data_IF_636815764740
#
_entry.id   IF_636815764740
#
_cell.length_a   1.000
_cell.length_b   1.000
_cell.length_c   1.000
_cell.angle_alpha   90.00
_cell.angle_beta   90.00
_cell.angle_gamma   90.00
#
_symmetry.space_group_name_H-M   'P 1'
#
loop_
_entity.id
_entity.type
_entity.pdbx_description
1 polymer ?
#
# COMPACT_ATOMS: atom_id res chain seq x y z
N UNK A 1 101.02 -6.56 0.60
CA UNK A 1 100.11 -5.75 -0.19
C UNK A 1 98.50 -6.89 -0.40
N UNK A 2 97.81 -6.60 1.07
CA UNK A 2 96.46 -7.15 0.68
C UNK A 2 95.31 -6.73 -0.12
N UNK A 3 94.83 -6.92 -0.92
CA UNK A 3 93.45 -6.82 -1.62
C UNK A 3 92.08 -7.15 -0.85
N UNK A 4 92.07 -6.28 -0.54
CA UNK A 4 90.52 -6.05 1.21
C UNK A 4 89.54 -6.05 -0.32
N UNK A 5 88.64 -7.09 -0.38
CA UNK A 5 87.71 -7.60 -1.22
C UNK A 5 86.64 -6.92 -0.71
N UNK A 6 85.66 -5.84 -0.81
CA UNK A 6 84.59 -4.96 -0.14
C UNK A 6 83.77 -6.20 -0.56
N UNK A 7 82.88 -6.73 -0.03
CA UNK A 7 82.11 -7.33 -0.55
C UNK A 7 80.52 -6.67 -0.14
N UNK A 8 79.78 -6.11 -0.92
CA UNK A 8 79.06 -5.03 -1.28
C UNK A 8 77.66 -6.25 -1.47
N UNK A 9 76.62 -6.29 0.09
CA UNK A 9 75.91 -6.35 0.30
C UNK A 9 74.71 -6.05 -0.53
N UNK A 10 73.99 -6.39 -1.70
CA UNK A 10 73.23 -6.09 -2.13
C UNK A 10 72.01 -6.61 -1.67
N UNK A 11 71.63 -5.32 -0.53
CA UNK A 11 70.31 -5.80 -0.44
C UNK A 11 69.41 -5.62 -0.73
N UNK A 12 68.66 -6.64 -1.20
CA UNK A 12 67.39 -6.79 -2.25
C UNK A 12 65.89 -6.55 -1.38
N UNK A 13 64.91 -5.83 -1.49
CA UNK A 13 63.95 -4.64 -0.66
C UNK A 13 63.05 -6.62 -1.24
N UNK A 14 62.92 -6.87 -0.45
CA UNK A 14 62.06 -8.33 0.15
C UNK A 14 60.58 -7.48 0.48
N UNK A 15 60.00 -7.54 -1.32
CA UNK A 15 58.39 -6.75 -1.27
C UNK A 15 57.66 -7.91 -0.87
N UNK A 16 56.97 -7.59 0.34
CA UNK A 16 55.82 -8.61 0.70
C UNK A 16 54.74 -8.05 0.16
N UNK A 17 54.02 -8.70 -0.74
CA UNK A 17 52.57 -8.47 -1.18
C UNK A 17 51.80 -8.61 -0.25
N UNK A 18 51.46 -7.64 0.93
CA UNK A 18 50.08 -8.10 1.97
C UNK A 18 48.90 -8.25 0.37
N UNK A 19 48.61 -9.05 0.14
CA UNK A 19 47.27 -8.76 -0.45
C UNK A 19 46.08 -8.80 1.08
N UNK A 20 46.23 -7.24 1.23
CA UNK A 20 45.22 -7.08 2.70
C UNK A 20 44.30 -6.44 1.48
N UNK A 21 43.20 -6.78 1.45
CA UNK A 21 42.25 -6.33 0.74
C UNK A 21 41.82 -5.16 1.56
N UNK A 22 41.83 -3.59 0.98
CA UNK A 22 42.05 -2.66 1.22
C UNK A 22 40.75 -2.20 2.32
N UNK A 23 40.70 -1.60 2.79
CA UNK A 23 39.75 -1.19 4.12
C UNK A 23 38.74 -0.74 3.23
N UNK A 24 39.20 0.29 1.73
CA UNK A 24 38.00 1.32 1.12
C UNK A 24 37.24 0.28 0.35
N UNK A 25 37.24 -0.68 0.35
CA UNK A 25 36.45 -1.61 -0.11
C UNK A 25 35.06 -2.07 0.36
N UNK A 26 35.38 -1.77 2.27
CA UNK A 26 33.88 -1.75 3.05
C UNK A 26 33.34 -0.74 2.69
N UNK A 27 33.42 0.44 2.37
CA UNK A 27 32.49 1.43 1.89
C UNK A 27 31.16 1.42 1.16
N UNK A 28 31.92 0.85 -0.22
CA UNK A 28 30.83 0.69 -1.51
C UNK A 28 30.30 -0.98 -0.93
N UNK A 29 30.44 -1.81 0.00
CA UNK A 29 29.87 -3.08 0.22
C UNK A 29 29.37 -2.26 1.20
N UNK A 30 29.14 -1.49 2.24
CA UNK A 30 28.08 -1.07 3.20
C UNK A 30 26.96 -0.47 2.25
N UNK A 31 27.21 0.41 1.29
CA UNK A 31 26.49 1.16 0.54
C UNK A 31 25.73 0.24 -0.41
N UNK A 32 26.35 -0.69 -1.12
CA UNK A 32 25.58 -1.82 -1.57
C UNK A 32 24.48 -2.76 -0.48
N UNK A 33 25.27 -3.06 0.59
CA UNK A 33 24.43 -3.93 1.41
C UNK A 33 22.97 -3.02 2.21
N UNK A 34 23.31 -1.65 2.13
CA UNK A 34 22.05 -0.66 2.54
C UNK A 34 21.44 -0.85 1.46
N UNK A 35 21.85 -0.13 0.23
CA UNK A 35 20.38 -0.39 -1.30
C UNK A 35 20.06 -1.84 -0.91
N UNK A 36 20.80 -2.76 -0.90
CA UNK A 36 19.81 -4.22 -1.36
C UNK A 36 18.48 -4.13 -0.23
N UNK A 37 19.33 -3.69 0.86
CA UNK A 37 17.80 -3.82 1.90
C UNK A 37 16.82 -2.93 1.54
N UNK A 38 16.93 -1.98 1.03
CA UNK A 38 15.93 -0.66 1.02
C UNK A 38 15.34 -1.17 -0.34
N UNK A 39 16.27 -1.84 -1.14
CA UNK A 39 15.30 -2.36 -2.18
C UNK A 39 14.62 -3.94 -1.94
N UNK A 40 15.11 -4.37 -0.95
CA UNK A 40 14.29 -6.04 -0.64
C UNK A 40 12.76 -5.50 -0.10
N UNK A 41 12.79 -4.35 1.15
CA UNK A 41 12.24 -4.16 1.83
C UNK A 41 10.61 -3.56 0.53
N UNK A 42 11.61 -2.91 0.04
CA UNK A 42 10.64 -2.15 -1.21
C UNK A 42 10.00 -3.53 -2.10
N UNK A 43 10.47 -4.12 -2.29
CA UNK A 43 9.75 -5.59 -2.99
C UNK A 43 9.16 -6.69 -1.91
N UNK A 44 8.84 -6.26 -1.01
CA UNK A 44 8.26 -7.01 0.07
C UNK A 44 6.59 -6.14 0.03
N UNK A 45 7.21 -5.57 0.52
CA UNK A 45 5.76 -4.36 0.91
C UNK A 45 5.04 -4.32 -0.51
N UNK A 46 5.18 -4.50 -1.61
CA UNK A 46 4.27 -4.61 -3.21
C UNK A 46 2.90 -5.40 -2.61
N UNK A 47 1.84 -4.32 -2.21
CA UNK A 47 0.70 -4.54 -1.63
C UNK A 47 -0.09 -5.37 -2.76
N UNK A 48 -1.19 -5.73 -3.02
CA UNK A 48 -2.32 -6.76 -3.97
C UNK A 48 -2.48 -5.34 -4.68
N UNK A 49 -2.80 -5.49 -6.57
CA UNK A 49 -3.43 -4.67 -6.79
C UNK A 49 -4.39 -5.39 -6.93
N UNK A 50 -6.06 -4.31 -7.06
CA UNK A 50 -7.77 -4.78 -7.81
C UNK A 50 -7.90 -3.73 -8.04
N UNK A 51 -8.69 -3.97 -8.85
CA UNK A 51 -9.36 -3.46 -10.01
C UNK A 51 -11.20 -3.26 -10.03
N UNK A 52 -11.65 -1.70 -9.58
CA UNK A 52 -12.73 -1.33 -9.50
C UNK A 52 -13.62 -1.00 -10.12
N UNK A 53 -14.26 -1.26 -11.09
CA UNK A 53 -15.11 -0.65 -11.90
C UNK A 53 -16.56 0.14 -11.03
N UNK A 54 -16.05 1.54 -11.47
CA UNK A 54 -16.90 2.74 -11.10
C UNK A 54 -17.62 3.14 -12.20
N UNK A 55 -19.22 3.43 -12.61
CA UNK A 55 -19.76 4.37 -13.02
C UNK A 55 -19.23 5.60 -13.94
N UNK A 56 -18.55 6.55 -12.58
CA UNK A 56 -18.09 7.65 -12.42
C UNK A 56 -16.60 7.73 -11.28
N UNK A 57 -15.89 8.14 -12.16
CA UNK A 57 -14.15 8.86 -10.68
C UNK A 57 -14.32 9.82 -10.09
N UNK A 58 -15.41 10.78 -10.33
CA UNK A 58 -15.60 11.86 -9.91
C UNK A 58 -14.72 12.28 -8.27
N UNK A 59 -13.95 12.91 -8.24
CA UNK A 59 -13.35 13.15 -6.67
C UNK A 59 -12.37 12.60 -6.30
N UNK A 60 -12.47 11.48 -7.19
CA UNK A 60 -10.97 10.60 -7.08
C UNK A 60 -9.60 11.23 -7.62
N UNK A 61 -8.97 10.82 -6.88
CA UNK A 61 -6.96 11.23 -7.07
C UNK A 61 -6.31 9.81 -7.46
N UNK A 62 -5.27 9.99 -8.31
CA UNK A 62 -4.47 8.89 -8.30
C UNK A 62 -3.54 9.28 -7.04
N UNK A 63 -2.61 8.31 -6.19
CA UNK A 63 -2.21 8.20 -5.15
C UNK A 63 -2.58 8.53 -3.66
N UNK A 64 -3.56 9.34 -4.00
CA UNK A 64 -4.43 10.57 -2.82
C UNK A 64 -5.72 9.71 -2.21
N UNK A 65 -6.49 9.00 -2.96
CA UNK A 65 -7.80 8.78 -2.56
C UNK A 65 -7.42 7.66 -1.90
N UNK A 66 -8.08 6.97 -0.32
CA UNK A 66 -8.08 6.17 0.14
C UNK A 66 -8.79 5.48 -0.08
N UNK A 67 -8.52 3.82 0.29
CA UNK A 67 -9.67 2.99 0.35
C UNK A 67 -9.28 2.72 1.70
N UNK A 68 -10.72 2.72 2.37
CA UNK A 68 -11.09 2.71 3.88
C UNK A 68 -12.21 1.48 4.36
N UNK A 69 -12.25 0.94 5.53
CA UNK A 69 -13.34 -0.03 6.17
C UNK A 69 -13.19 0.81 7.70
N UNK A 70 -14.20 0.94 7.68
CA UNK A 70 -14.62 1.61 9.28
C UNK A 70 -13.95 2.59 9.77
N UNK A 71 -13.23 3.84 8.63
CA UNK A 71 -12.03 4.39 9.18
C UNK A 71 -10.56 3.88 9.10
N UNK A 72 -10.60 3.01 8.78
CA UNK A 72 -9.29 2.03 9.31
C UNK A 72 -8.65 2.49 6.90
N UNK A 73 -8.19 3.02 7.02
CA UNK A 73 -7.18 2.72 5.60
C UNK A 73 -6.52 1.22 5.14
N UNK A 74 -6.91 1.03 4.34
CA UNK A 74 -6.47 -0.53 3.75
C UNK A 74 -5.80 -0.13 2.61
N UNK A 75 -5.79 0.60 1.96
CA UNK A 75 -5.34 0.90 0.59
C UNK A 75 -5.33 2.38 0.23
N UNK A 76 -4.96 2.61 -1.44
CA UNK A 76 -5.09 3.40 -1.65
C UNK A 76 -5.20 3.63 -3.24
N UNK A 77 -5.66 4.12 -3.88
CA UNK A 77 -6.22 4.37 -5.63
C UNK A 77 -4.55 5.04 -6.54
N UNK A 78 -4.13 3.65 -7.09
CA UNK A 78 -2.46 4.06 -7.76
C UNK A 78 -3.24 4.62 -9.28
N UNK A 79 -4.07 4.63 -9.98
CA UNK A 79 -4.34 4.63 -11.21
C UNK A 79 -5.81 4.33 -11.57
N UNK A 80 -6.09 5.63 -12.60
CA UNK A 80 -7.78 5.86 -12.56
C UNK A 80 -7.34 5.53 -14.26
N UNK A 81 -8.29 4.74 -15.13
CA UNK A 81 -8.13 4.37 -16.85
C UNK A 81 -10.00 4.45 -16.85
N UNK A 82 -10.20 4.86 -18.31
CA UNK A 82 -11.56 4.70 -18.67
C UNK A 82 -11.65 3.29 -19.26
N UNK A 83 -12.20 2.53 -18.75
CA UNK A 83 -12.71 1.01 -19.06
C UNK A 83 -13.16 0.51 -20.83
N UNK A 84 -13.01 -0.42 -21.32
CA UNK A 84 -13.14 -1.02 -22.47
C UNK A 84 -14.39 -0.52 -22.54
N UNK A 85 -15.58 -0.40 -22.04
CA UNK A 85 -16.94 0.00 -22.63
C UNK A 85 -16.94 1.34 -23.12
N UNK A 86 -16.29 2.06 -22.45
CA UNK A 86 -15.97 3.82 -22.83
C UNK A 86 -17.23 4.36 -21.82
N UNK A 87 -18.04 3.76 -20.94
CA UNK A 87 -18.85 4.40 -20.21
C UNK A 87 -18.52 4.35 -18.70
N UNK A 88 -17.89 3.55 -18.27
CA UNK A 88 -17.57 3.18 -16.74
C UNK A 88 -15.95 3.53 -16.84
N UNK A 89 -15.24 3.53 -15.36
CA UNK A 89 -13.97 4.46 -15.25
C UNK A 89 -13.73 2.87 -14.36
N UNK A 90 -12.17 2.36 -14.66
CA UNK A 90 -11.14 1.51 -14.30
C UNK A 90 -10.43 1.94 -12.97
N UNK A 91 -10.78 1.59 -11.68
CA UNK A 91 -9.83 2.18 -10.54
C UNK A 91 -9.41 0.94 -10.27
N UNK A 92 -7.52 0.94 -10.31
CA UNK A 92 -6.71 0.42 -9.67
C UNK A 92 -6.56 1.00 -8.14
N UNK A 93 -6.34 -0.54 -7.15
CA UNK A 93 -5.96 0.20 -5.51
C UNK A 93 -5.10 -0.71 -5.55
N UNK A 94 -4.14 -0.23 -4.61
CA UNK A 94 -3.00 -0.71 -3.98
C UNK A 94 -3.40 -1.43 -2.71
N UNK A 95 -3.75 -2.41 -2.18
CA UNK A 95 -3.81 -2.66 -1.25
C UNK A 95 -2.48 -3.34 -0.10
N UNK A 96 -2.88 -3.16 0.80
CA UNK A 96 -2.09 -3.78 2.15
C UNK A 96 -1.60 -5.68 1.66
N UNK A 97 -1.05 -6.08 1.61
CA UNK A 97 -0.69 -7.47 1.56
C UNK A 97 -1.57 -8.03 3.01
N UNK A 98 -1.00 -7.58 4.06
CA UNK A 98 -1.92 -8.19 5.33
C UNK A 98 -3.49 -8.28 4.99
N UNK A 99 -4.05 -6.94 4.58
CA UNK A 99 -5.52 -7.29 4.52
C UNK A 99 -6.15 -7.52 3.01
N UNK A 100 -4.97 -7.77 2.30
CA UNK A 100 -5.75 -7.92 1.29
C UNK A 100 -6.51 -9.06 0.62
N UNK A 101 -6.47 -9.92 1.43
CA UNK A 101 -7.20 -11.44 1.24
C UNK A 101 -8.47 -11.06 1.59
N UNK A 102 -9.18 -10.03 2.71
CA UNK A 102 -10.11 -9.46 3.30
C UNK A 102 -11.24 -8.49 2.24
N UNK A 103 -10.35 -7.78 1.58
CA UNK A 103 -10.53 -6.75 0.42
C UNK A 103 -10.84 -7.74 -1.01
N UNK A 104 -9.79 -9.14 -1.47
CA UNK A 104 -10.20 -9.66 -2.59
C UNK A 104 -11.06 -10.38 -2.29
N UNK A 105 -12.36 -10.83 -1.17
CA UNK A 105 -13.50 -11.67 -1.30
C UNK A 105 -14.20 -11.45 -2.21
N UNK A 106 -14.27 -13.07 -2.84
CA UNK A 106 -15.64 -12.65 -4.41
C UNK A 106 -17.30 -12.23 -3.12
N UNK A 107 -17.60 -10.83 -3.95
CA UNK A 107 -18.83 -10.53 -3.08
C UNK A 107 -18.37 -9.10 -2.19
N UNK A 108 -17.36 -8.61 -1.89
CA UNK A 108 -16.48 -7.80 -1.45
C UNK A 108 -17.16 -6.50 -2.30
N UNK A 109 -17.84 -5.37 -1.64
CA UNK A 109 -19.00 -4.32 -2.33
C UNK A 109 -17.93 -2.93 -2.37
N UNK A 110 -17.97 -2.17 -2.91
CA UNK A 110 -17.17 -0.91 -3.15
C UNK A 110 -17.94 0.03 -3.32
N UNK A 111 -18.13 1.44 -2.82
CA UNK A 111 -18.63 2.64 -3.42
C UNK A 111 -17.63 3.65 -3.24
N UNK A 112 -18.17 5.16 -3.62
CA UNK A 112 -17.21 6.33 -3.30
C UNK A 112 -18.30 7.05 -2.30
N UNK A 113 -17.43 7.37 -1.31
CA UNK A 113 -18.07 8.14 0.03
C UNK A 113 -17.66 8.99 -0.55
N UNK A 114 -18.29 10.57 -0.60
CA UNK A 114 -18.72 11.91 -0.58
C UNK A 114 -18.06 12.94 0.68
N UNK A 115 -17.34 13.54 0.62
CA UNK A 115 -16.99 14.38 1.53
C UNK A 115 -18.22 15.04 2.38
N UNK A 116 -18.42 14.60 3.62
CA UNK A 116 -19.74 15.71 4.00
C UNK A 116 -19.08 16.78 5.20
N UNK A 117 -19.66 17.65 5.06
CA UNK A 117 -19.09 18.70 5.85
C UNK A 117 -20.57 19.13 6.70
N UNK A 118 -20.15 18.63 8.07
CA UNK A 118 -20.76 19.04 9.04
C UNK A 118 -20.45 20.48 9.76
N UNK A 119 -21.54 21.34 10.00
CA UNK A 119 -21.57 22.25 10.13
C UNK A 119 -22.06 22.57 11.65
N UNK A 120 -22.77 21.75 12.26
CA UNK A 120 -22.79 21.36 13.80
C UNK A 120 -21.56 20.89 14.96
N UNK A 121 -20.64 21.09 14.34
CA UNK A 121 -19.35 21.00 15.25
C UNK A 121 -17.97 22.42 14.88
N UNK A 122 -18.85 23.73 14.84
CA UNK A 122 -18.37 24.73 15.58
C UNK A 122 -17.90 24.90 16.37
N UNK A 123 -16.53 24.26 17.02
CA UNK A 123 -15.95 24.31 18.43
C UNK A 123 -14.38 23.98 18.05
N UNK A 124 -14.00 24.93 17.28
CA UNK A 124 -12.04 24.29 17.58
C UNK A 124 -11.96 23.98 15.83
N UNK A 125 -10.81 24.77 15.69
CA UNK A 125 -10.40 24.98 13.75
C UNK A 125 -9.89 23.90 13.25
N UNK A 126 -10.43 22.74 13.98
CA UNK A 126 -10.24 21.63 13.36
C UNK A 126 -11.06 21.18 11.95
N UNK A 127 -11.61 21.52 11.07
CA UNK A 127 -12.44 21.06 9.88
C UNK A 127 -11.33 20.11 8.85
N UNK A 128 -11.48 19.47 9.50
CA UNK A 128 -10.93 18.33 8.85
C UNK A 128 -11.75 17.81 7.26
N UNK A 129 -11.66 18.73 6.62
CA UNK A 129 -12.53 18.34 5.09
C UNK A 129 -11.74 16.91 4.94
N UNK A 130 -12.39 15.77 5.11
CA UNK A 130 -12.45 14.53 4.80
C UNK A 130 -12.92 14.74 3.22
N UNK A 131 -11.98 14.26 2.39
CA UNK A 131 -11.22 14.06 0.93
C UNK A 131 -12.61 13.14 0.20
N UNK A 132 -12.34 12.72 -1.03
CA UNK A 132 -13.21 11.46 -1.45
C UNK A 132 -12.72 10.30 -0.69
N UNK A 133 -13.50 9.00 -0.66
CA UNK A 133 -12.47 8.23 -0.26
C UNK A 133 -13.83 6.90 -1.08
N UNK A 134 -12.82 5.73 -1.07
CA UNK A 134 -13.54 4.70 -1.21
C UNK A 134 -13.69 3.52 -0.57
N UNK A 135 -14.66 3.63 0.19
CA UNK A 135 -14.92 2.35 1.03
C UNK A 135 -15.67 1.15 0.73
N UNK A 136 -15.38 0.09 1.79
CA UNK A 136 -15.78 -1.42 1.14
C UNK A 136 -16.72 -1.85 2.34
N UNK A 137 -17.24 -2.96 2.39
CA UNK A 137 -18.13 -3.60 2.77
C UNK A 137 -17.48 -5.28 2.40
N UNK A 138 -16.81 -6.28 3.17
CA UNK A 138 -15.99 -7.08 2.69
C UNK A 138 -17.16 -8.52 3.49
N UNK A 139 -16.99 -9.16 2.35
CA UNK A 139 -18.27 -9.99 2.39
C UNK A 139 -17.87 -11.28 3.48
N UNK A 140 -16.67 -11.13 3.92
CA UNK A 140 -16.64 -12.43 5.02
C UNK A 140 -16.93 -11.77 6.18
N UNK A 141 -17.49 -12.46 7.19
CA UNK A 141 -17.25 -11.99 8.19
C UNK A 141 -16.75 -12.91 9.85
N UNK A 142 -15.92 -13.89 9.17
CA UNK A 142 -15.66 -14.45 9.84
C UNK A 142 -14.19 -15.25 9.22
N UNK A 143 -12.78 -15.67 10.16
CA UNK A 143 -11.46 -15.93 9.48
C UNK A 143 -11.52 -17.53 8.54
N UNK A 144 -12.73 -18.19 9.10
CA UNK A 144 -12.69 -19.62 8.26
C UNK A 144 -13.22 -19.61 6.88
N UNK A 145 -14.73 -18.63 7.14
CA UNK A 145 -15.08 -18.45 5.63
C UNK A 145 -13.99 -18.04 4.75
N UNK A 146 -12.92 -16.84 5.32
CA UNK A 146 -12.19 -16.37 4.67
C UNK A 146 -11.36 -17.27 3.53
N UNK A 147 -10.66 -18.16 4.63
CA UNK A 147 -9.79 -19.18 4.55
C UNK A 147 -10.35 -20.34 3.54
N UNK A 148 -11.71 -20.36 3.15
CA UNK A 148 -12.68 -21.34 2.27
C UNK A 148 -12.90 -20.57 1.07
N UNK A 149 -12.64 -18.70 0.85
CA UNK A 149 -13.13 -18.34 -0.08
C UNK A 149 -12.24 -17.95 -1.19
N UNK A 150 -12.93 -17.60 -2.58
CA UNK A 150 -11.72 -17.21 -3.44
C UNK A 150 -11.82 -15.98 -3.46
N UNK A 151 -10.51 -15.73 -3.29
CA UNK A 151 -10.00 -14.60 -3.94
C UNK A 151 -10.07 -13.55 -5.24
N UNK A 152 -10.78 -12.78 -5.92
CA UNK A 152 -10.88 -11.88 -6.59
C UNK A 152 -10.66 -10.48 -6.71
N UNK A 153 -9.94 -10.48 -7.63
CA UNK A 153 -9.16 -9.05 -8.33
C UNK A 153 -10.06 -7.92 -9.01
N UNK A 154 -10.80 -8.12 -9.52
CA UNK A 154 -11.68 -7.24 -10.71
C UNK A 154 -13.38 -7.61 -9.60
N UNK A 155 -13.81 -6.01 -9.56
CA UNK A 155 -14.72 -5.80 -8.78
C UNK A 155 -15.92 -4.89 -9.51
N UNK A 156 -16.74 -4.78 -9.78
CA UNK A 156 -18.24 -4.04 -9.53
C UNK A 156 -18.49 -3.09 -8.56
N UNK A 157 -18.10 -1.76 -8.94
CA UNK A 157 -18.74 -0.55 -7.35
C UNK A 157 -20.15 -1.16 -7.38
N UNK A 158 -20.32 -0.67 -6.25
CA UNK A 158 -22.09 -0.28 -5.95
C UNK A 158 -22.21 1.72 -6.21
N UNK A 159 -23.20 2.10 -6.76
CA UNK A 159 -23.48 3.63 -7.21
C UNK A 159 -23.80 4.20 -5.27
N UNK A 160 -23.87 3.41 -4.17
CA UNK A 160 -24.62 4.02 -3.04
C UNK A 160 -24.52 2.85 -2.32
N UNK A 161 -23.62 3.50 -0.58
CA UNK A 161 -23.44 2.61 0.20
C UNK A 161 -24.74 1.35 0.18
N UNK A 162 -24.53 0.36 0.75
CA UNK A 162 -25.43 -0.66 1.02
C UNK A 162 -26.01 -0.48 2.72
N UNK A 163 -27.85 -0.45 2.58
CA UNK A 163 -28.26 -0.22 3.67
C UNK A 163 -27.61 -1.63 4.31
N UNK A 164 -26.53 -1.21 5.10
CA UNK A 164 -26.28 -2.04 6.20
C UNK A 164 -27.46 -2.04 7.62
N UNK A 165 -28.94 -2.71 6.92
CA UNK A 165 -29.88 -2.23 7.70
C UNK A 165 -30.01 -3.11 9.53
N UNK A 166 -28.30 -3.56 10.01
CA UNK A 166 -28.50 -4.36 10.86
C UNK A 166 -27.77 -4.00 11.66
N UNK A 167 -27.17 -2.82 12.08
CA UNK A 167 -26.56 -2.78 13.05
C UNK A 167 -26.22 -0.98 13.67
N UNK A 168 -27.42 -0.99 13.74
CA UNK A 168 -27.55 0.43 14.66
C UNK A 168 -28.74 -0.13 15.93
N UNK A 169 -27.95 -0.22 17.18
CA UNK A 169 -29.63 -0.50 17.88
C UNK A 169 -30.36 0.75 18.43
N UNK A 170 -30.52 1.39 17.32
CA UNK A 170 -32.07 2.36 17.25
C UNK A 170 -33.32 1.38 17.15
N UNK A 171 -34.22 1.34 18.16
CA UNK A 171 -35.26 1.38 17.69
C UNK A 171 -36.16 2.46 17.18
N UNK A 172 -37.01 2.19 16.32
CA UNK A 172 -37.28 2.80 15.01
C UNK A 172 -39.10 2.48 15.78
N UNK A 173 -39.46 3.34 15.77
CA UNK A 173 -40.83 3.57 16.18
C UNK A 173 -41.50 3.83 14.67
N UNK A 174 -42.39 3.15 14.20
CA UNK A 174 -43.01 3.12 13.23
C UNK A 174 -44.34 4.07 13.86
N UNK A 175 -45.03 5.19 13.24
CA UNK A 175 -46.32 6.09 13.53
C UNK A 175 -46.63 6.00 12.58
N UNK A 176 -48.19 4.83 12.42
CA UNK A 176 -48.63 5.04 11.41
C UNK A 176 -50.29 5.73 12.38
N UNK A 177 -50.13 6.80 11.21
CA UNK A 177 -51.12 7.24 11.09
C UNK A 177 -52.58 6.58 10.73
N UNK A 178 -54.00 6.95 11.53
CA UNK A 178 -54.71 6.43 11.36
C UNK A 178 -55.40 7.51 10.09
#
# INVERSE_FOLDING_TARGET
MSKEIIEQQVYEPKIEDKKAVSFIWILPLIILAILGWIAYESYMKKGTNISVIFKSAEGLKENVTPLEYKGLQLGKVTKISMHEDLKSVKVNILVDNEVAKYVAGDGSSFWIKKPTISLTKISGLNTLISGYKIELSPTFKTQEEYDKGTSKYFFNALDTQPNDEFDDDGYYISLIAN
#
